data_IF_095316781259
#
_entry.id   IF_095316781259
#
_cell.length_a   1.000
_cell.length_b   1.000
_cell.length_c   1.000
_cell.angle_alpha   90.00
_cell.angle_beta   90.00
_cell.angle_gamma   90.00
#
_symmetry.space_group_name_H-M   'P 1'
#
loop_
_entity.id
_entity.type
_entity.pdbx_description
1 polymer ?
#
# COMPACT_ATOMS: atom_id res chain seq x y z
N UNK A 1 7.06 -13.96 3.59
CA UNK A 1 6.75 -13.61 1.76
C UNK A 1 6.83 -11.88 1.80
N UNK A 2 6.71 -11.77 0.30
CA UNK A 2 6.66 -9.90 0.30
C UNK A 2 5.63 -10.00 -1.04
N UNK A 3 4.85 -8.53 -1.07
CA UNK A 3 3.86 -8.39 -2.25
C UNK A 3 3.92 -6.77 -3.08
N UNK A 4 3.73 -6.81 -4.04
CA UNK A 4 3.29 -5.19 -4.04
C UNK A 4 2.19 -5.43 -5.49
N UNK A 5 1.53 -4.24 -5.02
CA UNK A 5 0.70 -3.89 -5.86
C UNK A 5 0.30 -2.43 -6.08
N UNK A 6 -0.36 -2.37 -7.45
CA UNK A 6 -0.08 -0.92 -8.17
C UNK A 6 -0.89 -0.77 -9.10
N UNK A 7 -1.55 0.73 -9.37
CA UNK A 7 -2.61 1.26 -10.04
C UNK A 7 -1.79 2.65 -10.79
N UNK A 8 -1.89 2.56 -12.29
CA UNK A 8 -1.46 4.16 -12.77
C UNK A 8 -3.75 4.40 -13.43
N UNK A 9 -4.10 5.27 -13.28
CA UNK A 9 -5.03 6.17 -13.34
C UNK A 9 -5.33 7.37 -13.99
N UNK A 10 -5.72 8.13 -15.14
CA UNK A 10 -6.00 9.29 -15.22
C UNK A 10 -6.57 10.18 -13.95
N UNK A 11 -7.47 9.86 -13.31
CA UNK A 11 -8.28 9.54 -12.14
C UNK A 11 -7.87 9.36 -10.68
N UNK A 12 -8.29 9.49 -9.73
CA UNK A 12 -7.89 9.41 -8.31
C UNK A 12 -7.59 8.06 -8.23
N UNK A 13 -7.08 7.49 -7.60
CA UNK A 13 -6.74 5.56 -7.74
C UNK A 13 -5.91 5.29 -6.18
N UNK A 14 -6.23 6.25 -5.12
CA UNK A 14 -5.83 6.00 -3.35
C UNK A 14 -6.60 5.02 -3.11
N UNK A 15 -8.07 4.75 -3.44
CA UNK A 15 -8.80 3.61 -2.94
C UNK A 15 -8.55 2.23 -3.71
N UNK A 16 -8.23 2.70 -4.90
CA UNK A 16 -7.92 0.95 -5.53
C UNK A 16 -6.60 0.76 -4.97
N UNK A 17 -5.76 1.67 -5.07
CA UNK A 17 -4.11 1.25 -4.41
C UNK A 17 -4.55 0.19 -3.26
N UNK A 18 -5.13 1.43 -2.22
CA UNK A 18 -5.18 0.57 -0.75
C UNK A 18 -5.83 -0.68 -0.83
N UNK A 19 -6.94 -0.46 -1.34
CA UNK A 19 -7.50 -2.18 -1.33
C UNK A 19 -6.96 -3.47 -2.44
N UNK A 20 -6.21 -3.02 -3.25
CA UNK A 20 -5.43 -4.09 -3.73
C UNK A 20 -4.09 -4.12 -3.10
N UNK A 21 -3.55 -3.18 -2.14
CA UNK A 21 -2.82 -3.63 -1.39
C UNK A 21 -3.10 -4.58 -0.43
N UNK A 22 -4.25 -4.02 0.10
CA UNK A 22 -4.32 -4.41 1.42
C UNK A 22 -4.92 -6.06 1.18
N UNK A 23 -5.79 -6.53 0.23
CA UNK A 23 -5.83 -8.10 -0.16
C UNK A 23 -4.41 -9.15 -0.08
N UNK A 24 -3.33 -7.90 -0.59
CA UNK A 24 -1.90 -8.98 -0.15
C UNK A 24 -1.20 -8.77 1.33
N UNK A 25 -2.16 -7.98 2.18
CA UNK A 25 -1.71 -8.26 3.63
C UNK A 25 -1.03 -9.30 4.14
N UNK A 26 -1.59 -10.36 3.70
CA UNK A 26 -1.24 -11.54 4.44
C UNK A 26 0.02 -11.98 3.94
N UNK A 27 0.56 -11.22 2.77
CA UNK A 27 2.13 -11.74 2.07
C UNK A 27 2.91 -11.22 2.77
N UNK A 28 3.08 -10.75 4.15
CA UNK A 28 4.16 -9.63 4.54
C UNK A 28 3.66 -9.33 6.01
N UNK A 29 4.43 -9.57 7.17
CA UNK A 29 4.34 -9.58 8.33
C UNK A 29 5.22 -8.28 9.06
N UNK A 30 5.92 -7.92 8.66
CA UNK A 30 6.95 -6.98 9.14
C UNK A 30 6.68 -5.18 8.32
N UNK A 31 6.59 -4.67 7.84
CA UNK A 31 6.60 -3.63 7.04
C UNK A 31 5.48 -3.49 5.72
N UNK A 32 4.53 -2.67 6.13
CA UNK A 32 3.59 -2.26 4.86
C UNK A 32 2.95 -0.98 4.89
N UNK A 33 3.07 -0.54 3.78
CA UNK A 33 2.82 1.27 3.14
C UNK A 33 2.39 1.08 1.46
N UNK A 34 2.47 2.26 1.45
CA UNK A 34 2.14 3.04 0.05
C UNK A 34 2.36 4.67 -0.06
N UNK A 35 3.14 3.67 -1.34
CA UNK A 35 3.45 5.57 -2.52
C UNK A 35 2.77 6.13 -3.36
N UNK A 36 2.09 7.36 -3.79
CA UNK A 36 1.30 7.59 -4.59
C UNK A 36 2.44 8.74 -5.39
N UNK A 37 2.45 9.03 -6.46
CA UNK A 37 2.62 10.34 -7.24
C UNK A 37 1.39 10.93 -7.53
N UNK A 38 1.37 12.54 -7.20
CA UNK A 38 0.52 13.66 -7.70
C UNK A 38 1.06 14.77 -7.84
N UNK A 39 0.37 15.73 -8.01
CA UNK A 39 0.62 16.73 -8.90
C UNK A 39 1.72 17.62 -8.07
N UNK A 40 1.92 17.38 -6.67
CA UNK A 40 2.94 17.72 -6.24
C UNK A 40 4.48 17.02 -5.60
N UNK A 41 4.53 15.95 -6.03
CA UNK A 41 5.74 14.85 -6.11
C UNK A 41 4.65 13.80 -5.53
N UNK A 42 6.02 13.08 -4.92
CA UNK A 42 5.21 11.73 -4.07
C UNK A 42 4.64 11.78 -2.20
N UNK A 43 3.45 11.21 -1.88
CA UNK A 43 3.41 10.97 -0.79
C UNK A 43 3.53 9.85 -0.51
N UNK A 44 4.04 8.97 0.86
CA UNK A 44 4.68 7.75 1.13
C UNK A 44 4.47 7.56 2.75
N UNK A 45 3.49 5.91 2.86
CA UNK A 45 2.87 6.08 3.94
C UNK A 45 3.80 4.81 4.66
N UNK A 46 4.68 4.36 5.40
CA UNK A 46 5.66 2.96 5.62
C UNK A 46 5.34 2.75 6.99
N UNK A 47 4.34 1.66 7.33
CA UNK A 47 4.19 1.42 8.88
C UNK A 47 5.08 0.11 9.10
N UNK A 48 5.39 -0.24 10.21
CA UNK A 48 5.89 -1.25 11.03
C UNK A 48 4.33 -2.07 11.35
N UNK A 49 4.48 -3.10 10.82
CA UNK A 49 3.30 -4.46 10.84
C UNK A 49 3.55 -5.43 12.03
N UNK A 50 4.40 -5.46 12.60
CA UNK A 50 5.02 -6.55 13.12
C UNK A 50 4.02 -7.02 14.48
N UNK A 51 3.34 -6.18 14.49
CA UNK A 51 2.61 -5.89 15.91
C UNK A 51 0.95 -5.94 15.38
N UNK A 52 0.52 -5.67 14.25
CA UNK A 52 -0.28 -5.84 13.71
C UNK A 52 -1.40 -6.87 14.00
N UNK A 53 -2.71 -7.18 14.63
CA UNK A 53 -3.13 -8.16 14.91
C UNK A 53 -4.28 -8.49 13.53
N UNK A 54 -4.01 -7.97 12.67
CA UNK A 54 -4.59 -8.56 11.45
C UNK A 54 -3.61 -9.72 10.63
N UNK A 55 -3.63 -11.04 10.85
CA UNK A 55 -2.66 -12.34 10.24
C UNK A 55 -3.69 -12.75 9.60
#
# INVERSE_FOLDING_TARGET
MSGVFGVVSKGDCVADLFYGTDYHSHLGTVRGGLAVKNGQGFSRFIHDISNAQFR
#
